data_IF_041206966583
#
_entry.id   IF_041206966583
#
_cell.length_a   1.000
_cell.length_b   1.000
_cell.length_c   1.000
_cell.angle_alpha   90.00
_cell.angle_beta   90.00
_cell.angle_gamma   90.00
#
_symmetry.space_group_name_H-M   'P 1'
#
loop_
_entity.id
_entity.type
_entity.pdbx_description
1 polymer ?
#
# COMPACT_ATOMS: atom_id res chain seq x y z
N UNK A 1 3.77 -7.33 8.47
CA UNK A 1 3.59 -5.83 8.62
C UNK A 1 2.67 -5.17 8.52
N UNK A 2 1.18 -5.35 8.35
CA UNK A 2 0.20 -5.04 7.38
C UNK A 2 0.45 -4.02 6.98
N UNK A 3 0.80 -2.81 7.42
CA UNK A 3 0.53 -1.30 6.46
C UNK A 3 1.54 -1.89 5.23
N UNK A 4 2.86 -2.38 5.19
CA UNK A 4 3.23 -2.95 4.04
C UNK A 4 2.75 -3.86 3.26
N UNK A 5 1.68 -4.88 3.77
CA UNK A 5 1.36 -5.60 2.33
C UNK A 5 0.05 -5.04 2.12
N UNK A 6 -0.16 -3.73 2.59
CA UNK A 6 -1.43 -2.96 2.34
C UNK A 6 -1.00 -2.00 1.26
N UNK A 7 0.28 -1.91 1.40
CA UNK A 7 1.14 -0.77 0.16
C UNK A 7 1.13 -1.69 -0.93
N UNK A 8 1.67 -3.20 -0.87
CA UNK A 8 2.31 -3.69 -1.33
C UNK A 8 1.22 -3.86 -2.80
N UNK A 9 -0.30 -4.17 -1.60
CA UNK A 9 -1.64 -4.67 -2.66
C UNK A 9 -1.85 -3.17 -3.43
N UNK A 10 -2.04 -2.07 -2.86
CA UNK A 10 -1.89 -0.71 -3.80
C UNK A 10 -1.36 -0.45 -4.79
N UNK A 11 0.07 -0.77 -4.78
CA UNK A 11 0.99 -0.94 -5.78
C UNK A 11 0.67 -1.88 -6.93
N UNK A 12 -0.33 -2.66 -6.50
CA UNK A 12 -0.44 -4.06 -7.47
C UNK A 12 -2.02 -3.19 -8.68
N UNK A 13 -2.40 -2.08 -7.54
CA UNK A 13 -3.89 -1.52 -7.95
C UNK A 13 -4.70 -2.34 -8.01
N UNK A 14 -4.74 -3.28 -6.52
CA UNK A 14 -5.79 -3.46 -5.82
C UNK A 14 -7.19 -2.69 -5.11
N UNK A 15 -8.03 -2.56 -5.53
CA UNK A 15 -9.03 -1.91 -4.67
C UNK A 15 -8.80 -2.33 -3.55
N UNK A 16 -9.21 -1.05 -2.54
CA UNK A 16 -9.51 -1.66 -1.05
C UNK A 16 -10.53 -3.20 -0.37
N UNK A 17 -11.43 -2.87 -0.96
CA UNK A 17 -12.32 -4.41 -0.63
C UNK A 17 -11.53 -5.74 -0.87
N UNK A 18 -11.27 -5.57 -2.33
CA UNK A 18 -9.80 -6.81 -2.42
C UNK A 18 -8.37 -6.95 -2.05
N UNK A 19 -8.02 -5.58 -1.13
CA UNK A 19 -7.08 -5.86 -0.57
C UNK A 19 -7.77 -6.22 1.06
N UNK A 20 -8.66 -5.65 1.59
CA UNK A 20 -9.19 -6.33 2.91
C UNK A 20 -9.49 -7.86 2.71
N UNK A 21 -9.84 -8.30 1.84
CA UNK A 21 -9.95 -9.85 1.57
C UNK A 21 -9.19 -10.15 1.55
N UNK A 22 -8.07 -9.99 0.52
CA UNK A 22 -6.56 -10.64 0.48
C UNK A 22 -5.66 -11.05 1.74
N UNK A 23 -6.09 -9.92 2.83
CA UNK A 23 -4.88 -9.46 4.08
C UNK A 23 -5.89 -9.91 4.99
N UNK A 24 -7.49 -10.35 4.98
CA UNK A 24 -8.43 -11.03 5.97
C UNK A 24 -8.73 -9.68 7.04
N UNK A 25 -8.59 -8.59 6.73
CA UNK A 25 -8.86 -7.63 7.27
C UNK A 25 -10.20 -6.72 6.49
N UNK A 26 -10.97 -5.92 7.67
CA UNK A 26 -12.00 -4.70 6.77
C UNK A 26 -11.29 -3.66 5.98
N UNK A 27 -12.25 -3.30 5.21
CA UNK A 27 -11.97 -2.61 3.49
C UNK A 27 -11.75 -1.05 4.95
N UNK A 28 -11.99 -1.09 6.06
CA UNK A 28 -12.29 0.01 6.96
C UNK A 28 -10.89 -0.16 7.33
N UNK A 29 -10.24 -1.12 8.20
CA UNK A 29 -8.73 -1.39 8.82
C UNK A 29 -8.01 -1.01 7.49
N UNK A 30 -7.73 -1.28 6.44
CA UNK A 30 -7.33 -1.02 5.40
C UNK A 30 -6.98 0.71 4.78
N UNK A 31 -8.08 1.30 5.42
CA UNK A 31 -8.17 2.65 5.12
C UNK A 31 -7.14 3.66 6.57
N UNK A 32 -7.59 2.86 7.37
CA UNK A 32 -6.72 3.08 8.97
C UNK A 32 -5.06 2.54 8.52
N UNK A 33 -5.18 1.94 7.87
CA UNK A 33 -3.50 1.30 7.69
C UNK A 33 -2.79 2.32 6.78
N UNK A 34 -3.60 3.19 5.60
CA UNK A 34 -3.44 3.82 4.55
C UNK A 34 -2.56 5.06 5.09
N UNK A 35 -3.89 5.53 6.43
CA UNK A 35 -3.70 7.12 6.96
C UNK A 35 -2.63 6.93 7.87
N UNK A 36 -2.30 6.05 8.23
CA UNK A 36 -0.89 6.03 9.08
C UNK A 36 0.31 5.89 8.14
N UNK A 37 0.30 5.10 6.96
CA UNK A 37 1.70 4.98 6.20
C UNK A 37 1.65 6.40 5.32
N UNK A 38 0.23 7.37 4.89
CA UNK A 38 0.25 8.24 4.19
C UNK A 38 1.10 9.50 5.53
N UNK A 39 0.65 9.31 6.63
CA UNK A 39 1.51 10.02 7.67
C UNK A 39 2.71 9.86 7.84
N UNK A 40 3.19 8.48 7.61
CA UNK A 40 4.60 7.87 8.21
C UNK A 40 5.75 8.42 6.96
N UNK A 41 5.08 8.46 5.49
CA UNK A 41 5.43 9.03 4.63
C UNK A 41 5.71 10.49 4.18
N UNK A 42 4.68 10.93 4.44
CA UNK A 42 4.49 12.42 4.34
C UNK A 42 3.72 12.53 3.24
N UNK A 43 3.06 11.52 2.40
CA UNK A 43 2.14 11.81 1.26
C UNK A 43 0.85 12.11 1.18
N UNK A 44 0.71 13.07 -0.08
CA UNK A 44 -0.62 14.04 0.07
C UNK A 44 -1.63 13.24 -0.23
N UNK A 45 -1.34 11.98 -1.10
CA UNK A 45 -2.42 11.75 -1.71
C UNK A 45 -1.90 9.93 -2.27
N UNK A 46 -3.31 9.57 -2.34
CA UNK A 46 -2.93 7.91 -3.13
C UNK A 46 -1.98 7.52 -4.24
N UNK A 47 -1.65 8.33 -5.10
CA UNK A 47 -1.27 8.35 -6.46
C UNK A 47 0.29 9.13 -5.63
N UNK A 48 0.68 10.37 -4.66
CA UNK A 48 1.92 10.48 -4.29
C UNK A 48 2.60 9.27 -3.30
N UNK A 49 1.63 8.41 -2.83
CA UNK A 49 2.02 7.38 -1.63
C UNK A 49 2.84 6.37 -2.79
N UNK A 50 2.14 5.93 -4.09
CA UNK A 50 2.39 4.91 -4.59
C UNK A 50 3.65 5.12 -5.65
N UNK A 51 4.01 7.06 -5.94
CA UNK A 51 4.96 7.12 -6.88
C UNK A 51 5.98 7.45 -5.78
N UNK A 52 6.22 7.62 -4.15
CA UNK A 52 6.94 7.74 -3.02
C UNK A 52 7.56 5.99 -2.70
N UNK A 53 6.54 5.43 -2.69
CA UNK A 53 7.18 3.85 -2.60
C UNK A 53 7.86 3.11 -4.05
N UNK A 54 7.05 3.88 -5.33
CA UNK A 54 7.92 3.28 -5.96
C UNK A 54 9.54 3.73 -6.21
N UNK A 55 9.84 5.25 -5.65
CA UNK A 55 11.13 6.29 -5.56
C UNK A 55 11.59 5.45 -4.77
N UNK A 56 11.13 5.34 -3.55
CA UNK A 56 11.53 4.33 -2.36
C UNK A 56 13.05 3.25 -2.47
N UNK A 57 11.95 2.10 -3.73
CA UNK A 57 12.81 1.05 -3.71
C UNK A 57 11.89 0.31 -3.17
N UNK A 58 10.74 0.51 -2.77
CA UNK A 58 9.95 -0.63 -1.85
C UNK A 58 9.50 -1.44 -2.47
N UNK A 59 9.82 -1.38 -3.96
CA UNK A 59 8.96 -2.96 -4.80
C UNK A 59 10.14 -4.04 -4.33
N UNK A 60 10.38 -5.07 -3.92
CA UNK A 60 10.71 -5.87 -4.15
C UNK A 60 11.07 -5.79 -5.70
N UNK A 61 12.54 -6.23 -5.77
CA UNK A 61 13.22 -6.14 -7.60
C UNK A 61 12.84 -7.71 -8.00
N UNK A 62 11.11 -7.81 -7.86
CA UNK A 62 11.35 -8.91 -9.02
C UNK A 62 10.66 -8.41 -10.27
N UNK A 63 12.00 -8.44 -10.45
CA UNK A 63 11.89 -8.51 -12.32
C UNK A 63 12.76 -9.62 -12.54
N UNK A 64 12.56 -11.08 -12.27
CA UNK A 64 12.26 -11.65 -13.47
C UNK A 64 14.11 -11.55 -14.28
N UNK A 65 14.58 -12.37 -14.13
CA UNK A 65 15.74 -12.98 -14.57
C UNK A 65 17.00 -12.38 -15.02
#
# INVERSE_FOLDING_TARGET
>A
PREREVLECLLSGLPNKLIGDKLGISPRTVEVHRARLMLKTQAKSLAHLIQLAFQAGLLPENGET
#
